data_IF_833618942383
#
_entry.id   IF_833618942383
#
_cell.length_a   1.000
_cell.length_b   1.000
_cell.length_c   1.000
_cell.angle_alpha   90.00
_cell.angle_beta   90.00
_cell.angle_gamma   90.00
#
_symmetry.space_group_name_H-M   'P 1'
#
loop_
_entity.id
_entity.type
_entity.pdbx_description
1 polymer ?
#
# COMPACT_ATOMS: atom_id res chain seq x y z
N UNK A 1 -23.68 23.40 10.75
CA UNK A 1 -23.29 22.21 10.22
C UNK A 1 -21.99 21.91 11.13
N UNK A 2 -21.93 20.35 12.39
CA UNK A 2 -20.41 19.93 12.71
C UNK A 2 -19.76 19.82 11.71
N UNK A 3 -18.78 19.65 11.65
CA UNK A 3 -18.02 19.05 10.43
C UNK A 3 -17.82 17.46 10.67
N UNK A 4 -17.52 17.49 9.43
CA UNK A 4 -17.12 15.58 9.24
C UNK A 4 -16.02 15.06 10.51
N UNK A 5 -15.94 14.47 11.09
CA UNK A 5 -14.46 13.95 12.15
C UNK A 5 -13.58 13.31 10.65
N UNK A 6 -12.71 13.94 11.29
CA UNK A 6 -11.25 13.72 10.30
C UNK A 6 -10.18 12.95 11.32
N UNK A 7 -9.50 12.15 11.32
CA UNK A 7 -7.92 11.96 11.48
C UNK A 7 -7.33 12.12 10.52
N UNK A 8 -5.87 12.16 10.62
CA UNK A 8 -4.77 11.80 10.29
C UNK A 8 -3.48 11.07 10.74
N UNK A 9 -2.72 10.13 10.24
CA UNK A 9 -1.23 9.73 10.72
C UNK A 9 -0.22 8.94 9.59
N UNK A 10 0.78 8.86 10.21
CA UNK A 10 1.59 8.51 9.12
C UNK A 10 2.19 6.66 9.87
N UNK A 11 2.19 6.00 9.29
CA UNK A 11 3.19 4.71 9.38
C UNK A 11 4.55 4.50 8.48
N UNK A 12 5.48 3.83 9.17
CA UNK A 12 6.62 3.43 8.69
C UNK A 12 6.53 2.11 8.47
N UNK A 13 6.89 1.49 6.92
CA UNK A 13 7.33 0.21 6.84
C UNK A 13 8.92 -0.16 6.66
N UNK A 14 9.16 -1.40 7.03
CA UNK A 14 10.39 -1.80 6.73
C UNK A 14 10.12 -2.81 5.72
N UNK A 15 11.06 -2.55 4.50
CA UNK A 15 11.46 -4.11 3.29
C UNK A 15 12.36 -4.81 3.29
N UNK A 16 12.37 -5.54 3.56
CA UNK A 16 13.79 -6.73 2.93
C UNK A 16 14.37 -6.81 1.51
N UNK A 17 13.82 -6.30 0.47
CA UNK A 17 13.82 -6.34 -0.89
C UNK A 17 12.57 -6.77 -1.75
N UNK A 18 12.66 -6.95 -3.16
CA UNK A 18 11.58 -6.72 -3.73
C UNK A 18 10.36 -8.06 -2.89
N UNK A 19 8.93 -7.84 -3.17
CA UNK A 19 7.84 -8.65 -2.44
C UNK A 19 6.86 -7.65 -1.52
N UNK A 20 6.11 -8.61 -1.40
CA UNK A 20 4.54 -7.81 -0.44
C UNK A 20 4.84 -7.84 0.88
N UNK A 21 4.70 -7.12 1.38
CA UNK A 21 4.56 -6.40 2.65
C UNK A 21 3.23 -6.42 3.28
N UNK A 22 2.24 -6.66 4.24
CA UNK A 22 1.11 -7.40 4.46
C UNK A 22 1.19 -6.10 5.68
N UNK A 23 0.37 -4.62 5.47
CA UNK A 23 -0.41 -3.82 6.58
C UNK A 23 -1.59 -3.36 6.78
N UNK A 24 -2.58 -4.67 6.26
CA UNK A 24 -3.63 -4.87 6.54
C UNK A 24 -3.83 -4.78 8.19
N UNK A 25 -3.33 -5.58 8.80
CA UNK A 25 -3.26 -4.91 10.39
C UNK A 25 -3.35 -3.90 10.50
N UNK A 26 -1.64 -3.30 10.59
CA UNK A 26 -1.83 -2.24 10.60
C UNK A 26 -2.86 -0.99 10.36
N UNK A 27 -3.71 -1.42 9.17
CA UNK A 27 -4.77 0.00 9.34
C UNK A 27 -5.41 -0.18 9.95
N UNK A 28 -5.95 -1.74 10.22
CA UNK A 28 -6.94 -2.46 11.18
C UNK A 28 -6.86 -1.67 12.48
N UNK A 29 -5.42 -1.70 13.35
CA UNK A 29 -4.72 -0.85 14.33
C UNK A 29 -5.52 0.34 14.57
N UNK A 30 -4.65 1.25 13.33
CA UNK A 30 -5.24 2.47 13.67
C UNK A 30 -6.72 2.86 13.40
N UNK A 31 -7.63 2.46 12.70
CA UNK A 31 -8.80 2.79 12.52
C UNK A 31 -9.83 2.19 14.23
N UNK A 32 -8.88 1.40 14.48
CA UNK A 32 -10.04 1.01 15.63
C UNK A 32 -9.11 2.48 17.17
N UNK A 33 -7.90 2.92 16.73
CA UNK A 33 -7.59 3.72 17.41
C UNK A 33 -8.08 4.95 17.48
N UNK A 34 -8.42 5.40 16.40
CA UNK A 34 -9.22 6.68 16.09
C UNK A 34 -10.93 6.38 16.66
N UNK A 35 -11.16 5.09 16.88
CA UNK A 35 -12.56 4.85 16.88
C UNK A 35 -13.46 4.74 15.61
N UNK A 36 -13.18 5.04 14.35
CA UNK A 36 -13.87 4.76 13.35
C UNK A 36 -14.89 3.64 13.19
N UNK A 37 -15.81 4.54 12.63
CA UNK A 37 -17.14 3.10 12.53
C UNK A 37 -17.49 3.37 11.18
N UNK A 38 -17.67 4.52 10.43
CA UNK A 38 -18.22 4.50 8.98
C UNK A 38 -17.48 5.61 8.30
N UNK A 39 -17.02 5.78 7.10
CA UNK A 39 -16.38 6.22 6.55
C UNK A 39 -15.18 6.07 5.39
N UNK A 40 -14.05 6.92 5.30
CA UNK A 40 -13.61 6.64 4.30
C UNK A 40 -11.89 6.67 4.56
N UNK A 41 -11.21 5.65 4.58
CA UNK A 41 -9.86 5.05 4.77
C UNK A 41 -9.44 5.73 3.44
N UNK A 42 -8.36 6.60 3.39
CA UNK A 42 -7.22 7.06 2.18
C UNK A 42 -5.69 6.43 2.85
N UNK A 43 -5.11 5.36 2.34
CA UNK A 43 -3.80 5.05 2.44
C UNK A 43 -2.93 6.09 1.10
N UNK A 44 -1.60 6.80 1.41
CA UNK A 44 -0.67 7.03 0.18
C UNK A 44 0.61 6.72 0.93
N UNK A 45 0.70 6.17 -0.73
CA UNK A 45 2.75 6.09 0.16
C UNK A 45 3.61 6.86 -0.50
N UNK A 46 3.94 7.35 0.20
CA UNK A 46 5.03 8.94 -0.02
C UNK A 46 6.44 8.23 -1.08
N UNK A 47 6.05 7.12 -1.86
CA UNK A 47 7.47 6.69 -2.81
C UNK A 47 7.01 6.59 -3.86
N UNK A 48 7.89 6.86 -5.31
CA UNK A 48 7.67 6.70 -6.46
C UNK A 48 8.31 5.20 -6.91
N UNK A 49 9.23 4.38 -6.85
CA UNK A 49 9.48 2.83 -6.76
C UNK A 49 9.17 2.01 -5.95
N UNK A 50 7.90 1.98 -5.13
CA UNK A 50 7.31 1.18 -4.68
C UNK A 50 5.25 1.78 -4.90
N UNK A 51 4.43 0.14 -4.66
CA UNK A 51 2.86 0.45 -4.66
C UNK A 51 2.27 0.23 -3.31
N UNK A 52 1.06 0.99 -3.03
CA UNK A 52 0.34 0.43 -1.95
C UNK A 52 -0.80 -0.22 -3.32
N UNK A 53 -0.95 -1.84 -2.86
CA UNK A 53 -2.14 -2.78 -3.89
C UNK A 53 -2.94 -3.32 -3.05
N UNK A 54 -4.04 -3.75 -2.92
CA UNK A 54 -5.44 -4.95 -2.75
C UNK A 54 -5.05 -6.05 -3.71
N UNK A 55 -4.64 -6.89 -3.16
CA UNK A 55 -4.34 -8.65 -3.70
C UNK A 55 -5.05 -9.38 -2.39
N UNK A 56 -4.87 -11.13 -3.10
CA UNK A 56 -4.89 -12.13 -2.54
C UNK A 56 -3.94 -12.17 -1.68
N UNK A 57 -4.55 -13.28 -0.44
CA UNK A 57 -3.90 -13.18 0.84
C UNK A 57 -4.60 -14.40 1.61
N UNK A 58 -4.30 -15.30 0.78
CA UNK A 58 -4.58 -16.52 1.31
C UNK A 58 -3.57 -17.51 0.67
N UNK A 59 -3.60 -17.47 -0.85
CA UNK A 59 -2.65 -18.25 -1.66
C UNK A 59 -1.56 -17.64 -1.77
N UNK A 60 -0.24 -17.74 -0.97
CA UNK A 60 0.79 -17.08 -1.40
C UNK A 60 1.76 -17.47 -3.56
N UNK A 61 1.31 -18.53 -3.51
CA UNK A 61 1.79 -18.24 -5.20
C UNK A 61 0.99 -16.87 -5.91
N UNK A 62 0.05 -16.76 -5.83
CA UNK A 62 -0.71 -15.70 -6.57
C UNK A 62 0.69 -14.42 -6.17
N UNK A 63 1.12 -13.95 -5.42
CA UNK A 63 2.00 -13.28 -4.65
C UNK A 63 3.16 -13.48 -5.91
N UNK A 64 3.59 -14.38 -5.84
CA UNK A 64 4.77 -15.27 -6.58
C UNK A 64 4.73 -14.95 -8.31
N UNK A 65 3.75 -15.26 -8.74
CA UNK A 65 2.88 -15.52 -10.00
C UNK A 65 2.90 -14.01 -10.28
N UNK A 66 2.65 -12.88 -9.41
CA UNK A 66 2.11 -11.21 -9.92
C UNK A 66 3.68 -10.73 -9.96
N UNK A 67 4.91 -11.39 -9.27
CA UNK A 67 6.00 -10.46 -8.84
C UNK A 67 6.90 -10.80 -9.99
N UNK A 68 6.76 -11.61 -10.74
CA UNK A 68 6.92 -12.16 -12.17
C UNK A 68 6.56 -11.41 -13.15
N UNK A 69 4.97 -11.56 -13.18
CA UNK A 69 4.37 -10.64 -14.13
C UNK A 69 5.47 -9.23 -14.56
N UNK A 70 5.82 -8.67 -13.36
CA UNK A 70 6.09 -7.22 -13.51
C UNK A 70 7.25 -7.12 -13.60
N UNK A 71 8.20 -8.49 -13.77
CA UNK A 71 9.65 -8.64 -13.92
C UNK A 71 9.44 -8.57 -15.69
N UNK A 72 8.28 -9.56 -16.32
CA UNK A 72 8.10 -9.31 -17.87
C UNK A 72 7.45 -7.43 -17.97
N UNK A 73 6.99 -6.81 -17.09
CA UNK A 73 6.42 -4.94 -17.98
C UNK A 73 7.68 -4.13 -17.48
N UNK A 74 8.50 -4.84 -16.91
CA UNK A 74 9.36 -3.54 -16.61
C UNK A 74 10.77 -4.47 -16.23
N UNK A 75 11.56 -5.00 -17.44
CA UNK A 75 12.54 -5.71 -16.93
C UNK A 75 13.64 -5.27 -16.75
N UNK A 76 14.83 -5.32 -16.02
CA UNK A 76 15.92 -5.14 -15.59
C UNK A 76 17.26 -4.59 -16.45
N UNK A 77 16.97 -5.48 -17.04
CA UNK A 77 18.13 -5.49 -18.39
C UNK A 77 18.00 -4.62 -19.53
N UNK A 78 16.91 -4.14 -19.43
CA UNK A 78 16.57 -3.05 -20.49
C UNK A 78 17.39 -2.07 -20.21
N UNK A 79 18.33 -1.68 -21.17
CA UNK A 79 18.83 0.08 -21.01
C UNK A 79 17.94 0.98 -21.18
N UNK A 80 17.73 1.40 -19.94
CA UNK A 80 16.71 2.64 -19.96
C UNK A 80 17.81 3.81 -19.49
N UNK A 81 17.14 4.92 -19.31
CA UNK A 81 17.86 6.32 -19.67
C UNK A 81 18.56 6.63 -18.39
N UNK A 82 17.25 6.16 -17.02
CA UNK A 82 17.59 6.04 -15.65
C UNK A 82 17.71 4.86 -14.81
N UNK A 83 19.20 5.28 -14.38
CA UNK A 83 19.62 3.70 -13.76
C UNK A 83 20.70 4.41 -12.31
N UNK A 84 20.39 5.39 -12.26
CA UNK A 84 21.40 6.41 -11.24
C UNK A 84 21.29 5.49 -10.03
N UNK A 85 20.67 4.63 -9.40
CA UNK A 85 20.45 4.41 -8.31
C UNK A 85 20.46 2.90 -8.70
N UNK A 86 20.63 2.06 -9.61
CA UNK A 86 21.41 0.69 -10.15
C UNK A 86 20.25 0.18 -11.36
N UNK A 87 20.71 -1.20 -11.25
CA UNK A 87 19.69 -2.09 -12.43
C UNK A 87 17.96 -2.23 -12.35
N UNK A 88 17.56 -2.09 -11.02
CA UNK A 88 15.98 -1.91 -10.42
C UNK A 88 15.76 -0.62 -10.33
N UNK A 89 16.08 0.74 -10.44
CA UNK A 89 15.80 2.40 -10.17
C UNK A 89 14.71 2.23 -11.26
N UNK A 90 15.03 2.34 -12.80
CA UNK A 90 13.92 2.77 -13.62
C UNK A 90 12.44 1.74 -13.98
N UNK A 91 13.29 0.29 -13.41
CA UNK A 91 11.62 -0.91 -13.62
C UNK A 91 11.27 -0.36 -12.08
N UNK A 92 11.32 -0.06 -11.15
CA UNK A 92 10.82 -0.09 -9.84
C UNK A 92 9.47 1.46 -10.25
N UNK A 93 10.05 2.37 -10.85
CA UNK A 93 9.35 3.32 -11.11
C UNK A 93 8.10 3.00 -12.02
N UNK A 94 8.60 2.24 -13.45
CA UNK A 94 7.37 1.56 -14.24
C UNK A 94 5.92 0.75 -13.41
N UNK A 95 7.15 0.05 -12.73
CA UNK A 95 6.26 -1.36 -11.64
C UNK A 95 5.22 -0.04 -10.57
N UNK A 96 5.70 1.17 -10.02
CA UNK A 96 5.01 1.97 -9.41
C UNK A 96 3.79 2.61 -10.09
N UNK A 97 3.78 2.77 -11.38
CA UNK A 97 3.32 3.80 -12.34
C UNK A 97 1.88 3.19 -12.40
N UNK A 98 2.45 1.55 -13.21
CA UNK A 98 1.65 0.98 -13.60
C UNK A 98 0.20 0.32 -12.49
N UNK A 99 0.61 0.67 -11.30
CA UNK A 99 0.00 0.26 -10.07
C UNK A 99 0.04 1.32 -9.36
N UNK A 100 -1.19 1.58 -8.00
CA UNK A 100 -1.38 2.30 -7.21
C UNK A 100 -0.44 2.92 -6.15
N UNK A 101 -0.27 4.18 -5.97
CA UNK A 101 0.29 5.20 -4.61
C UNK A 101 -0.56 4.98 -3.95
N UNK A 102 -1.85 4.94 -3.78
CA UNK A 102 -3.31 5.33 -3.59
C UNK A 102 -4.50 4.56 -3.75
N UNK A 103 -4.66 4.42 -2.07
CA UNK A 103 -5.86 3.22 -1.62
C UNK A 103 -7.16 4.25 -1.55
N UNK A 104 -8.15 3.54 -1.35
CA UNK A 104 -9.43 4.58 -1.05
C UNK A 104 -10.30 3.07 -0.57
N UNK A 105 -10.32 2.94 0.98
CA UNK A 105 -11.10 2.00 1.23
C UNK A 105 -12.25 2.51 2.51
N UNK A 106 -13.51 1.87 2.09
CA UNK A 106 -14.88 2.08 2.66
C UNK A 106 -14.37 1.45 3.97
N UNK A 107 -14.65 2.37 5.02
CA UNK A 107 -15.41 1.09 6.59
C UNK A 107 -16.73 1.91 6.99
N UNK A 108 -16.75 0.25 7.37
CA UNK A 108 -18.20 0.09 8.13
C UNK A 108 -18.66 -0.53 8.92
N UNK A 109 -19.07 -0.23 10.06
CA UNK A 109 -18.93 -1.43 11.06
C UNK A 109 -17.95 -1.13 12.10
N UNK A 110 -17.03 0.08 11.82
CA UNK A 110 -15.05 -0.11 12.24
C UNK A 110 -14.68 -1.07 11.68
N UNK A 111 -14.89 -1.49 10.55
CA UNK A 111 -13.54 -2.22 9.68
C UNK A 111 -13.65 -1.93 8.17
N UNK A 112 -12.45 -2.12 7.28
CA UNK A 112 -12.33 -1.83 6.21
C UNK A 112 -13.14 -3.19 5.84
N UNK A 113 -14.29 -2.51 4.98
CA UNK A 113 -15.25 -3.40 4.01
C UNK A 113 -14.19 -4.05 2.50
N UNK A 114 -13.16 -4.57 3.15
CA UNK A 114 -12.14 -5.85 2.12
C UNK A 114 -12.76 -6.79 2.25
N UNK A 115 -13.03 -7.51 0.75
CA UNK A 115 -13.24 -9.07 0.41
C UNK A 115 -12.70 -9.92 1.11
N UNK A 116 -13.32 -11.25 1.27
CA UNK A 116 -12.53 -12.13 2.23
C UNK A 116 -10.81 -12.65 1.53
N UNK A 117 -10.80 -12.58 0.82
CA UNK A 117 -9.39 -12.93 0.13
C UNK A 117 -8.92 -11.40 0.19
N UNK A 118 -8.71 -10.28 0.15
CA UNK A 118 -8.24 -8.88 0.11
C UNK A 118 -7.33 -8.72 1.59
N UNK A 119 -6.24 -8.85 1.13
CA UNK A 119 -5.04 -8.34 2.19
C UNK A 119 -4.57 -7.05 1.24
N UNK A 120 -4.06 -5.81 2.42
CA UNK A 120 -3.64 -4.35 2.04
C UNK A 120 -1.79 -4.50 1.71
N UNK A 121 -1.29 -4.71 0.79
CA UNK A 121 -0.07 -4.62 1.10
C UNK A 121 0.82 -3.19 0.56
N UNK A 122 1.89 -3.03 0.82
CA UNK A 122 3.37 -2.38 0.34
C UNK A 122 3.94 -3.23 -0.76
N UNK A 123 3.94 -3.11 -2.09
CA UNK A 123 4.43 -3.76 -2.83
C UNK A 123 6.13 -2.84 -3.20
N UNK A 124 7.04 -3.69 -2.44
CA UNK A 124 8.19 -3.04 -2.81
C UNK A 124 9.22 -3.68 -4.31
N UNK A 125 9.58 -2.59 -4.80
CA UNK A 125 9.86 -2.71 -6.59
C UNK A 125 11.31 -3.32 -6.47
N UNK A 126 12.20 -2.63 -5.21
CA UNK A 126 13.44 -2.46 -5.22
C UNK A 126 14.36 -3.76 -4.19
N UNK A 127 15.36 -4.37 -4.89
CA UNK A 127 16.13 -5.47 -4.36
C UNK A 127 16.76 -4.92 -3.11
N UNK A 128 17.51 -3.88 -2.50
CA UNK A 128 17.42 -3.30 -1.48
C UNK A 128 16.99 -3.07 -0.36
N UNK A 129 16.97 -3.35 0.54
CA UNK A 129 15.54 -3.02 2.25
C UNK A 129 15.66 -1.15 1.90
N UNK A 130 14.63 -1.09 2.42
CA UNK A 130 14.23 0.19 2.17
C UNK A 130 13.10 0.47 3.39
N UNK A 131 12.91 1.91 4.05
CA UNK A 131 11.68 2.16 4.76
C UNK A 131 10.89 3.27 4.06
N UNK A 132 9.26 2.31 4.09
CA UNK A 132 8.61 3.27 2.98
C UNK A 132 7.52 3.63 4.13
N UNK A 133 6.92 4.88 3.58
CA UNK A 133 6.25 5.90 4.43
C UNK A 133 5.39 5.87 3.99
N UNK A 134 3.66 5.61 4.52
CA UNK A 134 2.76 5.81 4.36
C UNK A 134 1.44 7.17 5.02
N UNK A 135 0.96 7.66 4.43
CA UNK A 135 0.13 8.68 5.13
C UNK A 135 -1.27 8.14 5.05
N UNK A 136 -1.97 8.24 6.01
CA UNK A 136 -3.07 7.94 6.36
C UNK A 136 -3.88 8.81 6.94
N UNK A 137 -5.31 8.79 5.82
CA UNK A 137 -6.72 9.53 6.26
C UNK A 137 -7.61 9.42 6.39
N UNK A 138 -8.35 9.48 7.48
CA UNK A 138 -9.61 8.73 7.84
C UNK A 138 -10.57 9.96 7.87
N UNK A 139 -11.68 10.17 6.94
CA UNK A 139 -12.71 10.76 6.83
C UNK A 139 -14.37 10.08 7.35
N UNK A 140 -14.99 10.65 8.11
CA UNK A 140 -16.33 9.73 8.22
C UNK A 140 -16.65 9.55 9.83
N UNK A 141 -17.60 9.12 10.40
CA UNK A 141 -18.21 8.59 11.85
C UNK A 141 -17.31 8.00 12.23
N UNK A 142 -16.92 8.61 13.58
CA UNK A 142 -15.92 7.98 14.85
C UNK A 142 -16.91 8.06 15.78
N UNK A 143 -16.86 7.42 16.64
CA UNK A 143 -17.20 6.65 18.19
C UNK A 143 -17.69 8.36 18.96
N UNK A 144 -18.57 8.64 19.81
CA UNK A 144 -18.54 9.44 20.53
C UNK A 144 -17.71 9.55 21.84
N UNK A 145 -17.23 9.92 22.18
CA UNK A 145 -16.39 9.86 22.99
C UNK A 145 -16.87 9.92 24.99
#
# INVERSE_FOLDING_TARGET
MTGVPQAGHQIEIETSGKGFVEITALLKRWLSEIGAEAGLLTAFIRHTSASLIIQENADPNVRVDLLDALEIFAPEDRAYAHSEEGPDDMPSHIKSMINAVSLNIPVAGGAMTLGTWQGVYVLEHRTAPHRRKIALSFIGRVADA
#
